data_IF_303614229272
#
_entry.id   IF_303614229272
#
_cell.length_a   1.000
_cell.length_b   1.000
_cell.length_c   1.000
_cell.angle_alpha   90.00
_cell.angle_beta   90.00
_cell.angle_gamma   90.00
#
_symmetry.space_group_name_H-M   'P 1'
#
loop_
_entity.id
_entity.type
_entity.pdbx_description
1 polymer ?
#
# COMPACT_ATOMS: atom_id res chain seq x y z
N UNK A 1 -13.15 21.65 34.15
CA UNK A 1 -13.45 21.43 32.72
C UNK A 1 -12.97 20.52 32.13
N UNK A 2 -13.50 19.07 32.12
CA UNK A 2 -13.24 18.12 30.85
C UNK A 2 -13.47 19.09 29.23
N UNK A 3 -12.66 19.39 29.09
CA UNK A 3 -12.73 19.11 27.89
C UNK A 3 -12.51 17.96 26.96
N UNK A 4 -13.37 17.33 26.75
CA UNK A 4 -13.78 16.17 26.21
C UNK A 4 -13.00 16.64 24.63
N UNK A 5 -12.36 15.69 24.57
CA UNK A 5 -11.19 15.72 23.22
C UNK A 5 -12.20 14.68 22.56
N UNK A 6 -12.39 15.82 20.77
CA UNK A 6 -13.29 15.14 20.06
C UNK A 6 -11.95 14.96 19.39
N UNK A 7 -12.21 13.49 19.76
CA UNK A 7 -11.29 12.45 18.63
C UNK A 7 -11.66 13.27 16.80
N UNK A 8 -10.39 13.94 16.17
CA UNK A 8 -10.85 14.24 14.83
C UNK A 8 -11.10 12.47 14.47
N UNK A 9 -11.82 12.29 13.83
CA UNK A 9 -12.66 10.95 13.23
C UNK A 9 -11.47 11.14 11.93
N UNK A 10 -11.15 10.22 11.01
CA UNK A 10 -10.21 10.40 10.33
C UNK A 10 -11.06 10.14 8.52
N UNK A 11 -10.59 10.79 7.30
CA UNK A 11 -11.52 10.69 6.55
C UNK A 11 -11.95 9.06 6.37
N UNK A 12 -10.85 8.30 6.21
CA UNK A 12 -11.38 6.94 6.39
C UNK A 12 -12.46 6.59 7.40
N UNK A 13 -12.64 6.86 8.33
CA UNK A 13 -13.05 6.60 9.45
C UNK A 13 -14.87 6.80 9.46
N UNK A 14 -14.77 7.90 8.74
CA UNK A 14 -16.20 8.87 8.07
C UNK A 14 -16.44 8.20 7.09
N UNK A 15 -15.70 7.73 6.24
CA UNK A 15 -16.10 7.05 5.37
C UNK A 15 -16.82 5.33 5.24
N UNK A 16 -15.97 4.92 6.43
CA UNK A 16 -16.25 3.38 7.01
C UNK A 16 -17.78 3.73 7.67
N UNK A 17 -17.56 4.53 8.42
CA UNK A 17 -19.11 4.69 9.42
C UNK A 17 -20.00 5.49 8.20
N UNK A 18 -20.09 5.80 7.13
CA UNK A 18 -21.31 6.24 6.20
C UNK A 18 -21.18 4.71 5.43
N UNK A 19 -20.71 3.98 5.02
CA UNK A 19 -20.64 2.79 4.69
C UNK A 19 -21.86 1.69 5.38
N UNK A 20 -21.42 1.75 6.86
CA UNK A 20 -22.12 0.95 8.00
C UNK A 20 -23.58 1.27 8.07
N UNK A 21 -23.32 3.14 8.56
CA UNK A 21 -25.47 3.70 8.24
C UNK A 21 -25.86 3.05 7.17
N UNK A 22 -25.12 3.22 6.20
CA UNK A 22 -26.01 3.53 5.13
C UNK A 22 -27.42 2.41 4.63
N UNK A 23 -28.52 2.81 3.59
CA UNK A 23 -29.53 2.48 3.67
C UNK A 23 -29.63 1.76 2.83
N UNK A 24 -29.26 0.63 3.00
CA UNK A 24 -29.01 -0.31 1.22
C UNK A 24 -30.69 -0.91 1.20
N UNK A 25 -30.90 -0.86 -0.33
CA UNK A 25 -31.36 -1.42 -0.96
C UNK A 25 -32.11 -2.79 -0.24
N UNK A 26 -33.40 -3.44 0.10
CA UNK A 26 -33.76 -4.96 0.53
C UNK A 26 -33.02 -6.03 -0.65
N UNK A 27 -32.46 -7.12 -0.06
CA UNK A 27 -31.49 -7.91 -1.11
C UNK A 27 -30.78 -7.71 -2.22
N UNK A 28 -30.31 -6.60 -1.56
CA UNK A 28 -29.05 -5.78 -2.60
C UNK A 28 -27.65 -6.63 -2.22
N UNK A 29 -27.06 -6.72 -0.80
CA UNK A 29 -25.84 -7.12 -0.40
C UNK A 29 -25.88 -9.13 -0.26
N UNK A 30 -27.04 -9.33 -0.65
CA UNK A 30 -26.86 -10.86 -0.72
C UNK A 30 -26.84 -11.38 -2.16
N UNK A 31 -26.99 -9.93 -3.17
CA UNK A 31 -26.24 -10.17 -4.64
C UNK A 31 -24.50 -10.53 -4.81
N UNK A 32 -24.17 -9.81 -3.56
CA UNK A 32 -22.53 -9.77 -3.45
C UNK A 32 -22.20 -11.61 -2.85
N UNK A 33 -21.35 -12.11 -4.05
CA UNK A 33 -20.81 -13.82 -3.41
C UNK A 33 -20.63 -13.30 -2.29
N UNK A 34 -20.65 -14.90 -1.53
CA UNK A 34 -19.99 -15.04 0.04
C UNK A 34 -18.95 -16.00 0.12
N UNK A 35 -18.59 -16.12 -1.33
CA UNK A 35 -17.08 -16.88 -1.49
C UNK A 35 -15.79 -16.12 -1.83
N UNK A 36 -15.37 -16.74 -0.97
CA UNK A 36 -13.51 -16.00 -0.93
C UNK A 36 -13.44 -15.43 0.92
N UNK A 37 -12.79 -14.38 0.59
CA UNK A 37 -12.16 -13.48 1.52
C UNK A 37 -12.78 -11.70 1.33
N UNK A 38 -12.37 -11.48 2.72
CA UNK A 38 -12.73 -9.61 2.83
C UNK A 38 -11.54 -9.13 3.56
N UNK A 39 -11.03 -7.93 3.06
CA UNK A 39 -9.84 -8.22 3.83
C UNK A 39 -10.68 -6.74 4.94
N UNK A 40 -9.90 -6.57 6.09
CA UNK A 40 -10.53 -6.17 7.35
C UNK A 40 -10.11 -5.10 7.50
N UNK A 41 -8.82 -4.72 6.85
CA UNK A 41 -7.57 -3.86 7.29
C UNK A 41 -6.56 -3.84 7.77
N UNK A 42 -6.45 -5.13 7.63
CA UNK A 42 -5.22 -5.75 8.82
C UNK A 42 -4.64 -7.22 7.53
N UNK A 43 -5.76 -7.78 7.74
CA UNK A 43 -5.75 -8.89 7.03
C UNK A 43 -6.87 -9.36 6.28
N UNK A 44 -6.93 -10.45 5.38
CA UNK A 44 -7.84 -11.28 4.33
C UNK A 44 -8.35 -12.25 5.29
N UNK A 45 -9.84 -12.01 5.41
CA UNK A 45 -10.86 -13.25 6.45
C UNK A 45 -11.62 -13.72 5.69
N UNK A 46 -12.15 -14.95 5.50
CA UNK A 46 -12.35 -15.96 5.05
C UNK A 46 -13.80 -15.89 5.51
N UNK A 47 -14.86 -15.67 4.53
CA UNK A 47 -16.10 -15.50 4.97
C UNK A 47 -16.60 -16.89 5.02
N UNK A 48 -17.02 -17.31 6.16
CA UNK A 48 -17.99 -18.54 6.77
C UNK A 48 -18.87 -19.20 5.48
N UNK A 49 -19.21 -20.06 5.95
CA UNK A 49 -20.55 -21.04 4.63
C UNK A 49 -21.43 -20.34 5.24
N UNK A 50 -22.35 -19.95 3.95
CA UNK A 50 -23.37 -19.18 4.16
C UNK A 50 -23.34 -17.91 4.98
N UNK A 51 -22.21 -17.06 4.89
CA UNK A 51 -22.15 -15.77 5.71
C UNK A 51 -22.56 -15.08 5.23
N UNK A 52 -23.42 -13.95 4.99
CA UNK A 52 -23.77 -12.75 4.47
C UNK A 52 -22.92 -11.84 4.20
N UNK A 53 -22.81 -10.90 3.00
CA UNK A 53 -22.13 -9.65 3.08
C UNK A 53 -23.23 -8.82 3.67
N UNK A 54 -22.73 -8.52 4.61
CA UNK A 54 -23.39 -7.15 5.94
C UNK A 54 -22.62 -5.84 5.62
N UNK A 55 -23.65 -4.56 6.01
CA UNK A 55 -23.00 -3.36 6.16
C UNK A 55 -21.64 -3.11 6.87
N UNK A 56 -21.21 -4.16 8.07
CA UNK A 56 -20.50 -4.16 9.23
C UNK A 56 -18.41 -4.37 8.32
N UNK A 57 -19.06 -5.79 7.29
CA UNK A 57 -18.11 -6.46 6.66
C UNK A 57 -17.94 -5.62 5.18
N UNK A 58 -18.52 -4.86 5.14
CA UNK A 58 -18.28 -3.61 3.58
C UNK A 58 -17.84 -2.65 4.01
N UNK A 59 -18.30 -2.37 5.38
CA UNK A 59 -17.13 -0.81 6.06
C UNK A 59 -16.02 -1.35 5.99
N UNK A 60 -15.99 -2.28 6.92
CA UNK A 60 -14.47 -2.88 7.40
C UNK A 60 -13.32 -3.27 5.71
N UNK A 61 -14.24 -3.83 4.59
CA UNK A 61 -13.58 -3.91 3.60
C UNK A 61 -13.04 -2.32 2.23
N UNK A 62 -13.92 -1.59 2.83
CA UNK A 62 -13.35 -0.16 2.33
C UNK A 62 -11.96 0.35 2.39
N UNK A 63 -11.16 0.76 1.57
CA UNK A 63 -9.94 0.61 1.36
C UNK A 63 -9.94 2.07 0.61
N UNK A 64 -8.88 2.87 1.08
CA UNK A 64 -8.16 4.35 -0.20
C UNK A 64 -7.00 3.98 -0.28
N UNK A 65 -6.22 3.81 -1.20
CA UNK A 65 -4.75 4.02 -2.32
C UNK A 65 -4.68 4.55 -2.84
N UNK A 66 -3.42 5.28 -3.03
CA UNK A 66 -3.01 6.10 -4.31
C UNK A 66 -2.18 5.00 -4.79
N UNK A 67 -2.79 4.84 -6.42
CA UNK A 67 -2.38 4.09 -7.50
C UNK A 67 -1.11 5.05 -7.98
N UNK A 68 -0.53 3.83 -8.74
CA UNK A 68 1.13 4.56 -9.16
C UNK A 68 0.48 3.90 -10.45
N UNK A 69 0.94 4.98 -11.56
CA UNK A 69 1.14 4.61 -12.84
C UNK A 69 2.63 5.12 -13.34
N UNK A 70 3.01 4.06 -13.98
CA UNK A 70 4.25 3.95 -14.59
C UNK A 70 4.17 4.15 -16.16
N UNK A 71 5.85 4.82 -16.81
CA UNK A 71 5.42 4.99 -18.41
C UNK A 71 6.68 4.72 -18.47
N UNK A 72 7.27 3.93 -19.34
CA UNK A 72 8.29 4.22 -19.88
C UNK A 72 8.65 4.84 -20.61
N UNK A 73 10.02 5.70 -20.23
CA UNK A 73 10.29 7.17 -20.98
C UNK A 73 12.41 6.68 -21.08
N UNK A 74 12.69 8.27 -22.05
CA UNK A 74 13.84 8.08 -21.38
C UNK A 74 14.64 8.93 -20.68
N UNK A 75 15.27 8.30 -20.18
CA UNK A 75 16.22 9.16 -18.91
C UNK A 75 16.48 10.75 -18.91
N UNK A 76 16.91 10.93 -20.06
CA UNK A 76 17.01 12.45 -20.35
C UNK A 76 15.56 12.94 -20.27
N UNK A 77 14.59 12.50 -20.40
CA UNK A 77 13.46 13.39 -20.40
C UNK A 77 12.35 13.61 -18.78
N UNK A 78 12.77 12.43 -17.95
CA UNK A 78 12.32 12.75 -16.52
C UNK A 78 13.06 14.10 -15.83
N UNK A 79 12.20 14.67 -15.45
CA UNK A 79 12.78 16.08 -14.45
C UNK A 79 13.61 15.57 -13.32
N UNK A 80 14.47 16.51 -12.93
CA UNK A 80 15.39 16.56 -11.75
C UNK A 80 14.41 16.55 -10.89
N UNK A 81 14.29 15.61 -9.78
CA UNK A 81 13.62 15.01 -8.26
C UNK A 81 12.06 14.49 -8.75
N UNK A 82 11.58 14.21 -9.72
CA UNK A 82 10.32 13.92 -9.79
C UNK A 82 10.56 12.49 -9.56
N UNK A 83 9.34 11.80 -9.34
CA UNK A 83 9.10 10.49 -9.03
C UNK A 83 9.19 9.30 -10.37
N UNK A 84 10.45 8.39 -9.80
CA UNK A 84 10.55 7.27 -11.23
C UNK A 84 10.95 6.31 -10.45
N UNK A 85 10.82 4.69 -11.23
CA UNK A 85 11.39 3.84 -10.73
C UNK A 85 12.28 3.31 -12.05
N UNK A 86 13.70 2.61 -11.82
CA UNK A 86 14.69 2.15 -12.38
C UNK A 86 15.41 3.25 -12.97
N UNK A 87 16.68 2.79 -13.81
CA UNK A 87 17.08 4.20 -14.23
C UNK A 87 18.26 5.15 -13.31
N UNK A 88 18.48 5.92 -13.50
CA UNK A 88 19.68 6.93 -12.43
C UNK A 88 18.91 7.63 -11.52
N UNK A 89 19.23 6.99 -10.44
CA UNK A 89 18.64 7.95 -9.36
C UNK A 89 18.74 9.30 -9.34
N UNK A 90 17.97 10.41 -8.86
CA UNK A 90 18.63 11.73 -8.58
C UNK A 90 18.91 11.88 -7.28
N UNK A 91 19.96 11.65 -6.83
CA UNK A 91 20.78 11.85 -5.35
C UNK A 91 21.45 13.37 -5.13
N UNK A 92 21.46 13.54 -3.45
CA UNK A 92 22.02 14.82 -3.19
C UNK A 92 23.49 14.73 -3.01
N UNK A 93 23.57 13.51 -3.67
CA UNK A 93 25.56 12.77 -3.87
C UNK A 93 25.20 11.14 -3.56
N UNK A 94 26.55 10.77 -4.76
CA UNK A 94 26.81 9.56 -5.11
C UNK A 94 27.05 8.64 -3.38
N UNK A 95 27.76 9.41 -2.65
CA UNK A 95 27.59 8.48 -1.21
C UNK A 95 26.65 8.12 -0.51
N UNK A 96 25.41 9.00 -1.12
CA UNK A 96 23.97 8.73 -0.61
C UNK A 96 23.70 7.37 -1.05
N UNK A 97 23.61 7.07 -2.19
CA UNK A 97 23.42 5.77 -2.32
C UNK A 97 24.53 4.70 -1.54
N UNK A 98 23.27 3.14 -0.93
CA UNK A 98 23.59 1.92 -0.19
C UNK A 98 24.68 1.37 -0.74
N UNK A 99 25.98 1.14 -0.44
CA UNK A 99 27.07 -0.26 -1.06
C UNK A 99 25.81 -1.40 -1.34
N UNK A 100 26.31 -1.81 -2.40
CA UNK A 100 25.46 -3.54 -2.90
C UNK A 100 24.57 -3.27 -3.02
N UNK A 101 23.92 -2.31 -3.93
CA UNK A 101 22.35 -2.01 -3.86
C UNK A 101 22.09 -1.82 -5.61
N UNK A 102 20.91 -1.76 -5.93
CA UNK A 102 19.97 -1.43 -7.15
C UNK A 102 19.24 -0.22 -6.47
N UNK A 103 19.09 0.29 -7.71
CA UNK A 103 18.18 1.62 -7.28
C UNK A 103 16.50 1.53 -7.89
N UNK A 104 15.49 0.91 -6.82
CA UNK A 104 14.65 0.55 -7.22
C UNK A 104 13.57 1.91 -7.74
N UNK A 105 13.27 3.11 -6.89
CA UNK A 105 11.85 3.75 -7.67
C UNK A 105 12.80 4.92 -6.45
N UNK A 106 12.60 5.94 -6.61
CA UNK A 106 12.44 7.39 -5.81
C UNK A 106 11.19 7.88 -6.09
N UNK A 107 10.55 8.55 -4.89
CA UNK A 107 9.02 9.10 -4.66
C UNK A 107 9.22 9.95 -4.30
N UNK A 108 8.59 11.07 -4.68
CA UNK A 108 8.75 12.80 -4.83
C UNK A 108 7.27 13.27 -4.12
N UNK A 109 7.41 12.98 -2.64
CA UNK A 109 6.27 13.21 -1.65
C UNK A 109 5.72 14.40 -2.12
N UNK A 110 5.49 16.01 -2.69
CA UNK A 110 5.03 16.32 -3.23
C UNK A 110 4.07 16.06 -4.47
N UNK A 111 4.62 15.26 -5.33
CA UNK A 111 3.68 14.72 -6.15
C UNK A 111 2.33 13.92 -5.47
N UNK A 112 1.86 13.47 -4.62
CA UNK A 112 1.37 12.48 -4.68
C UNK A 112 0.50 13.09 -2.71
N UNK A 113 1.26 14.01 -2.31
CA UNK A 113 0.44 14.89 -0.93
C UNK A 113 -0.48 15.14 -0.84
N UNK A 114 -1.01 15.62 -1.88
CA UNK A 114 -2.68 15.92 -2.15
C UNK A 114 -3.69 14.64 -1.88
N UNK A 115 -2.74 13.80 -2.18
CA UNK A 115 -3.62 12.69 -1.74
C UNK A 115 -3.93 11.76 -0.34
N UNK A 116 -2.90 12.07 0.56
CA UNK A 116 -2.42 11.62 0.96
C UNK A 116 -3.74 12.16 2.56
N UNK A 117 -4.80 11.62 2.39
CA UNK A 117 -6.57 11.98 2.93
C UNK A 117 -5.99 12.10 4.68
N UNK A 118 -5.47 10.81 5.21
CA UNK A 118 -4.93 10.87 6.37
C UNK A 118 -3.49 11.76 7.22
N UNK A 119 -2.99 12.33 6.13
CA UNK A 119 -2.03 13.53 6.50
C UNK A 119 -0.52 12.34 7.06
N UNK A 120 -0.28 11.33 6.78
CA UNK A 120 0.75 10.37 6.92
C UNK A 120 1.91 10.78 6.80
N UNK A 121 2.30 10.79 5.77
CA UNK A 121 3.55 11.72 5.24
C UNK A 121 3.97 12.69 5.73
N UNK A 122 5.51 13.30 5.68
CA UNK A 122 5.78 14.60 5.50
C UNK A 122 5.23 15.77 4.50
N UNK A 123 4.92 16.77 4.58
CA UNK A 123 4.69 17.64 3.41
C UNK A 123 5.67 17.87 2.26
N UNK A 124 6.73 17.30 2.14
CA UNK A 124 8.01 17.62 1.07
C UNK A 124 9.00 16.61 0.87
N UNK A 125 9.64 16.23 0.44
CA UNK A 125 10.81 15.31 0.44
C UNK A 125 10.88 14.13 -0.73
N UNK A 126 12.34 13.49 -0.55
CA UNK A 126 12.51 12.37 -1.26
C UNK A 126 12.20 11.11 -0.56
N UNK A 127 11.91 10.28 -1.12
CA UNK A 127 11.59 8.22 -0.65
C UNK A 127 12.78 8.13 -1.64
N UNK A 128 13.60 7.12 -1.29
CA UNK A 128 14.63 6.24 -2.15
C UNK A 128 14.46 4.72 -1.56
N UNK A 129 13.65 4.00 -2.71
CA UNK A 129 14.18 2.91 -2.43
C UNK A 129 15.53 1.98 -2.73
N UNK A 130 15.83 1.28 -2.37
CA UNK A 130 17.44 0.45 -3.08
C UNK A 130 16.88 -1.07 -2.55
N UNK A 131 17.20 -2.23 -3.08
CA UNK A 131 17.41 -3.20 -3.25
C UNK A 131 18.40 -4.02 -3.40
N UNK A 132 18.85 -5.34 -2.45
CA UNK A 132 19.66 -5.65 -3.12
C UNK A 132 19.86 -7.23 -3.48
N UNK A 133 18.36 -7.23 -4.38
CA UNK A 133 17.85 -8.94 -4.94
C UNK A 133 18.15 -9.89 -4.42
N UNK A 134 18.78 -10.21 -3.16
CA UNK A 134 18.54 -11.07 -1.96
C UNK A 134 17.29 -10.80 -1.16
N UNK A 135 16.49 -10.37 -1.20
CA UNK A 135 15.87 -9.92 -0.19
C UNK A 135 15.43 -8.94 0.43
N UNK A 136 16.85 -7.75 0.49
CA UNK A 136 17.12 -6.82 1.61
C UNK A 136 16.77 -5.65 0.73
N UNK A 137 15.69 -4.71 1.42
CA UNK A 137 15.82 -3.14 1.14
C UNK A 137 16.20 -2.34 1.75
N UNK A 138 16.46 -1.06 1.64
CA UNK A 138 17.11 0.42 2.13
C UNK A 138 16.11 1.70 1.59
N UNK A 139 15.36 2.12 2.67
CA UNK A 139 15.04 3.53 2.83
C UNK A 139 15.77 4.28 2.81
N UNK A 140 15.65 5.47 2.02
CA UNK A 140 16.21 6.45 2.38
C UNK A 140 15.65 7.64 2.21
N UNK A 141 15.44 9.25 3.20
CA UNK A 141 15.07 9.77 3.05
C UNK A 141 15.84 11.37 2.61
N UNK A 142 15.54 12.07 1.80
CA UNK A 142 15.98 13.73 1.71
C UNK A 142 15.41 14.44 1.86
N UNK A 143 15.25 15.92 2.50
CA UNK A 143 14.65 17.00 2.66
C UNK A 143 15.03 18.16 2.17
N UNK A 144 16.50 18.27 1.69
CA UNK A 144 17.09 18.92 0.79
C UNK A 144 16.34 19.75 -0.57
N UNK A 145 16.63 20.88 -1.00
CA UNK A 145 16.09 21.03 -2.54
C UNK A 145 16.43 20.48 -3.50
N UNK A 146 15.81 20.51 -4.07
CA UNK A 146 15.85 19.73 -5.97
C UNK A 146 17.08 20.24 -6.51
N UNK A 147 17.48 21.12 -6.22
CA UNK A 147 18.54 22.05 -6.70
C UNK A 147 20.00 20.86 -6.16
N UNK A 148 20.11 20.16 -5.18
CA UNK A 148 20.80 19.84 -4.84
C UNK A 148 20.89 18.33 -5.26
N UNK A 149 19.96 17.75 -5.76
CA UNK A 149 20.06 16.36 -6.42
C UNK A 149 20.64 16.54 -8.03
N UNK A 150 21.46 15.28 -8.23
CA UNK A 150 22.04 15.24 -9.61
C UNK A 150 21.72 13.99 -10.05
N UNK A 151 21.38 13.81 -11.27
CA UNK A 151 21.81 12.23 -12.10
C UNK A 151 23.10 11.66 -11.66
N UNK A 152 22.93 10.42 -11.28
CA UNK A 152 24.38 9.52 -10.50
C UNK A 152 24.20 8.29 -11.23
N UNK A 153 24.85 7.92 -11.69
CA UNK A 153 25.82 6.92 -12.62
C UNK A 153 25.48 5.86 -11.48
N UNK A 154 25.14 4.90 -12.30
CA UNK A 154 25.49 3.10 -11.01
C UNK A 154 26.49 3.17 -10.65
N UNK A 155 27.08 2.76 -9.30
CA UNK A 155 28.34 2.13 -9.18
C UNK A 155 28.87 1.17 -9.86
N UNK A 156 30.10 0.81 -9.73
CA UNK A 156 30.79 -0.08 -10.60
C UNK A 156 30.37 -1.19 -10.19
N UNK A 157 29.83 -2.28 -11.53
CA UNK A 157 29.01 -3.50 -11.74
C UNK A 157 29.86 -4.78 -10.39
N UNK A 158 31.32 -4.14 -10.39
CA UNK A 158 32.39 -5.18 -9.54
C UNK A 158 31.69 -4.90 -8.05
N UNK A 159 30.61 -4.03 -7.65
CA UNK A 159 30.22 -3.52 -6.31
C UNK A 159 28.92 -4.14 -5.99
N UNK A 160 28.12 -4.64 -7.31
CA UNK A 160 26.62 -5.28 -7.33
C UNK A 160 26.45 -6.64 -6.80
N UNK A 161 25.54 -6.93 -6.21
CA UNK A 161 25.15 -8.37 -6.27
C UNK A 161 24.56 -8.61 -7.26
N UNK A 162 25.22 -10.10 -7.91
CA UNK A 162 24.99 -10.24 -9.36
C UNK A 162 24.65 -9.42 -11.05
N UNK A 163 25.33 -8.65 -11.09
CA UNK A 163 25.63 -7.12 -11.76
C UNK A 163 25.44 -7.71 -13.28
N UNK A 164 25.86 -9.23 -13.78
CA UNK A 164 25.59 -9.36 -14.91
C UNK A 164 24.33 -9.98 -15.32
N UNK A 165 23.34 -9.93 -14.46
CA UNK A 165 21.99 -10.50 -14.96
C UNK A 165 20.78 -9.21 -14.41
N UNK A 166 21.17 -8.30 -13.55
CA UNK A 166 20.21 -7.11 -12.96
C UNK A 166 20.46 -5.83 -13.44
N UNK A 167 21.78 -5.84 -13.62
CA UNK A 167 21.81 -4.18 -14.06
C UNK A 167 21.69 -3.57 -15.01
N UNK A 168 21.11 -4.26 -16.15
CA UNK A 168 20.73 -3.47 -17.00
C UNK A 168 18.91 -3.55 -17.02
N UNK A 169 18.25 -4.35 -16.34
CA UNK A 169 17.21 -4.41 -16.07
C UNK A 169 16.87 -3.22 -15.37
N UNK A 170 17.83 -3.44 -14.08
CA UNK A 170 18.09 -1.86 -13.07
C UNK A 170 18.06 -0.49 -13.79
N UNK A 171 19.16 -0.33 -14.96
CA UNK A 171 19.84 0.96 -15.33
C UNK A 171 19.05 1.58 -16.50
N UNK A 172 19.25 0.44 -17.41
CA UNK A 172 18.75 0.87 -18.93
C UNK A 172 17.29 1.13 -19.36
N UNK A 173 16.08 0.95 -18.19
CA UNK A 173 14.91 1.11 -18.42
C UNK A 173 14.51 2.05 -17.50
N UNK A 174 13.69 2.86 -17.86
CA UNK A 174 13.50 4.14 -16.47
C UNK A 174 11.61 4.32 -17.00
N UNK A 175 11.21 4.71 -16.11
CA UNK A 175 10.15 4.92 -15.93
C UNK A 175 9.29 6.36 -15.04
N UNK A 176 8.98 7.09 -15.20
CA UNK A 176 8.23 8.30 -14.72
C UNK A 176 6.83 8.18 -14.21
N UNK A 177 6.81 7.96 -12.73
CA UNK A 177 5.88 7.77 -12.15
C UNK A 177 5.25 8.74 -11.73
N UNK A 178 3.37 8.26 -11.69
CA UNK A 178 2.10 9.61 -11.47
C UNK A 178 1.33 8.64 -10.67
N UNK A 179 0.70 9.39 -9.94
CA UNK A 179 -0.17 9.01 -8.83
C UNK A 179 -1.57 9.77 -9.23
N UNK A 180 -2.54 8.98 -8.91
CA UNK A 180 -4.20 8.99 -8.67
C UNK A 180 -4.80 8.46 -7.50
N UNK A 181 -5.63 9.25 -6.78
CA UNK A 181 -6.36 8.11 -5.89
C UNK A 181 -7.24 7.79 -6.20
N UNK A 182 -7.61 6.76 -5.90
CA UNK A 182 -8.79 5.69 -5.51
C UNK A 182 -9.19 4.92 -4.22
N UNK A 183 -10.37 4.25 -4.63
CA UNK A 183 -10.90 3.25 -3.20
C UNK A 183 -11.60 2.51 -3.78
N UNK A 184 -11.63 0.84 -3.28
CA UNK A 184 -12.31 -0.07 -3.26
C UNK A 184 -12.87 -0.76 -2.45
N UNK A 185 -13.87 -1.78 -2.48
CA UNK A 185 -14.46 -2.72 -1.46
C UNK A 185 -13.32 -4.14 -1.70
N UNK A 186 -12.53 -4.42 -1.03
CA UNK A 186 -11.98 -5.77 -0.73
C UNK A 186 -12.81 -6.86 -0.28
N UNK A 187 -13.40 -6.96 -0.79
CA UNK A 187 -14.68 -8.57 -0.53
C UNK A 187 -14.94 -9.00 -1.87
N UNK A 188 -15.55 -10.82 -1.48
CA UNK A 188 -15.57 -11.21 -2.66
C UNK A 188 -15.63 -11.10 -4.02
N UNK A 189 -13.70 -10.79 -4.44
CA UNK A 189 -13.47 -10.27 -5.30
C UNK A 189 -12.17 -11.29 -5.43
N UNK A 190 -11.55 -11.26 -5.83
CA UNK A 190 -9.68 -12.42 -6.32
C UNK A 190 -9.11 -11.54 -5.84
N UNK A 191 -8.04 -11.62 -6.12
CA UNK A 191 -6.43 -10.93 -5.24
C UNK A 191 -6.71 -9.62 -6.35
N UNK A 192 -6.98 -9.11 -7.57
CA UNK A 192 -7.30 -8.45 -8.37
C UNK A 192 -8.57 -7.22 -8.73
N UNK A 193 -9.61 -8.39 -9.26
CA UNK A 193 -10.87 -8.12 -9.78
C UNK A 193 -11.86 -7.95 -8.85
N UNK A 194 -12.21 -6.84 -8.53
CA UNK A 194 -13.29 -6.02 -7.60
C UNK A 194 -14.68 -5.67 -8.72
N UNK A 195 -14.41 -5.92 -10.39
CA UNK A 195 -15.83 -4.97 -11.27
C UNK A 195 -17.10 -5.96 -9.93
N UNK A 196 -17.85 -7.64 -9.85
CA UNK A 196 -18.23 -7.74 -8.97
C UNK A 196 -19.06 -7.05 -8.04
N UNK A 197 -18.15 -6.54 -7.11
CA UNK A 197 -18.64 -5.74 -5.90
C UNK A 197 -18.93 -4.31 -5.73
N UNK A 198 -18.37 -3.80 -7.05
CA UNK A 198 -18.63 -2.21 -8.06
C UNK A 198 -18.98 -2.04 -8.35
N UNK A 199 -20.29 -2.60 -9.57
CA UNK A 199 -21.12 -2.58 -9.94
C UNK A 199 -21.95 -2.86 -9.07
N UNK A 200 -22.14 -3.42 -7.43
CA UNK A 200 -23.15 -3.57 -6.92
C UNK A 200 -23.25 -2.61 -5.95
N UNK A 201 -22.22 -1.85 -5.76
CA UNK A 201 -22.45 -0.48 -4.82
C UNK A 201 -23.81 0.42 -5.38
N UNK A 202 -24.46 0.94 -4.64
CA UNK A 202 -25.32 2.23 -4.84
C UNK A 202 -24.32 3.02 -5.08
N UNK A 203 -24.80 4.04 -6.52
CA UNK A 203 -24.64 5.18 -7.06
C UNK A 203 -24.08 6.36 -6.22
N UNK A 204 -25.50 6.77 -5.34
CA UNK A 204 -24.98 7.68 -4.15
C UNK A 204 -24.47 7.27 -3.48
N UNK A 205 -24.22 6.27 -2.46
CA UNK A 205 -23.27 5.53 -2.03
C UNK A 205 -21.57 6.01 -2.57
N UNK A 206 -21.58 5.71 -3.49
CA UNK A 206 -20.23 5.81 -4.41
C UNK A 206 -20.00 6.94 -4.66
N UNK A 207 -21.13 8.26 -5.02
CA UNK A 207 -21.07 9.74 -5.56
C UNK A 207 -20.62 10.34 -4.23
N UNK A 208 -21.54 9.83 -2.95
CA UNK A 208 -20.57 10.59 -1.66
C UNK A 208 -19.09 10.36 -1.10
N UNK A 209 -18.60 8.84 -1.08
CA UNK A 209 -17.16 8.29 -1.05
C UNK A 209 -16.46 9.29 -1.79
N UNK A 210 -17.19 9.04 -3.27
CA UNK A 210 -16.22 9.85 -4.57
C UNK A 210 -15.79 11.25 -4.23
N UNK A 211 -16.81 12.11 -3.30
CA UNK A 211 -16.86 13.05 -3.04
C UNK A 211 -15.99 13.43 -1.68
N UNK A 212 -16.22 12.75 -0.92
CA UNK A 212 -15.20 12.45 -0.17
C UNK A 212 -13.81 12.55 0.05
N UNK A 213 -13.26 11.18 -0.66
CA UNK A 213 -12.06 11.36 -0.75
C UNK A 213 -11.52 11.85 -2.10
N UNK A 214 -12.16 12.60 -2.88
CA UNK A 214 -11.79 13.19 -4.47
C UNK A 214 -11.30 11.77 -5.17
N UNK A 215 -11.39 10.71 -5.37
CA UNK A 215 -11.18 9.30 -5.38
C UNK A 215 -12.27 8.90 -6.58
N UNK A 216 -11.57 7.97 -7.10
CA UNK A 216 -12.73 7.09 -8.41
C UNK A 216 -13.09 5.40 -7.35
N UNK A 217 -14.31 5.08 -7.60
CA UNK A 217 -14.24 3.55 -7.13
C UNK A 217 -13.50 3.14 -8.19
N UNK A 218 -12.56 1.78 -7.74
CA UNK A 218 -11.45 1.01 -8.09
C UNK A 218 -12.74 -0.03 -9.02
N UNK A 219 -12.48 -0.97 -9.59
CA UNK A 219 -12.82 -2.02 -9.94
C UNK A 219 -11.99 -3.35 -9.75
N UNK A 220 -10.20 -2.94 -9.78
CA UNK A 220 -9.31 -3.46 -10.21
C UNK A 220 -8.06 -3.02 -8.71
N UNK A 221 -7.45 -3.98 -8.23
CA UNK A 221 -6.44 -3.78 -7.52
C UNK A 221 -5.26 -3.77 -7.72
N UNK A 222 -4.60 -2.68 -8.52
CA UNK A 222 -3.32 -2.48 -9.27
C UNK A 222 -1.99 -2.60 -8.23
N UNK A 223 -1.08 -3.73 -8.94
CA UNK A 223 0.54 -3.95 -7.74
C UNK A 223 1.02 -2.95 -7.80
N UNK A 224 1.23 -1.35 -8.34
CA UNK A 224 2.04 -0.51 -8.20
C UNK A 224 0.96 0.70 -6.82
N UNK A 225 1.35 0.78 -5.61
CA UNK A 225 0.48 1.73 -4.81
C UNK A 225 0.90 2.34 -3.77
N UNK A 226 0.63 3.14 -2.81
CA UNK A 226 0.92 3.60 -1.34
C UNK A 226 -0.68 3.28 -0.76
N UNK A 227 -0.98 2.85 0.21
CA UNK A 227 -1.41 2.28 0.92
C UNK A 227 -2.75 1.62 0.66
N UNK A 228 -3.71 1.03 1.22
CA UNK A 228 -4.68 -0.07 0.65
C UNK A 228 -3.96 -1.88 1.50
N UNK A 229 -5.00 -2.41 0.37
CA UNK A 229 -4.17 -4.04 1.24
C UNK A 229 -3.26 -4.01 0.40
N UNK A 230 -1.62 -4.59 1.17
CA UNK A 230 -0.98 -5.63 0.24
C UNK A 230 -1.44 -6.59 -1.01
N UNK A 231 -0.90 -7.24 -1.63
CA UNK A 231 -0.86 -7.94 -2.47
C UNK A 231 -0.26 -9.28 -1.63
N UNK A 232 -0.97 -10.55 -1.95
CA UNK A 232 -0.02 -11.62 -1.55
C UNK A 232 -0.76 -12.98 -2.16
N UNK A 233 -0.21 -13.88 -2.76
CA UNK A 233 -0.13 -14.67 -3.96
C UNK A 233 -0.49 -16.24 -2.90
N UNK A 234 0.17 -16.29 -1.59
CA UNK A 234 -0.35 -17.63 -1.00
C UNK A 234 -0.86 -17.74 0.48
N UNK A 235 -1.97 -16.82 0.42
CA UNK A 235 -2.45 -16.45 1.56
C UNK A 235 -1.75 -15.61 3.27
N UNK A 236 -0.59 -14.73 3.07
CA UNK A 236 0.44 -14.44 3.78
C UNK A 236 -0.30 -13.49 4.78
N UNK A 237 -1.58 -12.91 4.21
CA UNK A 237 -2.48 -12.38 4.52
C UNK A 237 -3.18 -12.65 5.28
N UNK A 238 -3.98 -13.92 5.26
CA UNK A 238 -4.63 -14.48 6.07
C UNK A 238 -4.45 -14.68 7.51
N UNK A 239 -5.80 -14.53 7.89
CA UNK A 239 -6.30 -14.50 9.80
C UNK A 239 -6.22 -15.37 9.96
N UNK A 240 -5.08 -16.22 11.07
CA UNK A 240 -4.61 -17.26 11.46
C UNK A 240 -3.38 -17.74 10.17
N UNK A 241 -3.12 -17.49 9.84
CA UNK A 241 -1.54 -17.65 9.05
C UNK A 241 -0.50 -17.84 9.65
N UNK A 242 -0.65 -18.90 10.62
CA UNK A 242 0.69 -19.32 11.27
C UNK A 242 2.20 -19.74 10.50
N UNK A 243 3.31 -19.09 10.54
CA UNK A 243 4.59 -19.31 9.54
C UNK A 243 4.97 -20.80 10.36
N UNK A 244 4.26 -20.87 11.17
CA UNK A 244 5.33 -22.41 12.55
C UNK A 244 3.99 -24.02 11.87
N UNK A 245 4.20 -24.06 10.73
CA UNK A 245 4.28 -25.77 10.76
C UNK A 245 5.58 -26.22 10.33
N UNK A 246 5.63 -26.40 12.55
CA UNK A 246 7.05 -26.99 12.87
C UNK A 246 6.29 -28.01 14.17
N UNK A 247 5.70 -27.70 14.99
CA UNK A 247 5.07 -28.66 15.86
C UNK A 247 3.38 -29.51 15.66
N UNK A 248 3.66 -30.49 15.24
CA UNK A 248 2.39 -31.40 15.63
C UNK A 248 2.24 -31.45 17.34
N UNK A 249 0.91 -30.39 17.46
CA UNK A 249 0.43 -30.79 18.63
C UNK A 249 -0.96 -30.07 18.66
N UNK A 250 -2.08 -30.96 19.36
CA UNK A 250 -3.42 -31.27 19.03
C UNK A 250 -3.67 -29.75 20.19
N UNK A 251 -4.87 -28.82 19.81
CA UNK A 251 -5.35 -27.56 20.50
C UNK A 251 -6.74 -28.12 19.80
N UNK A 252 -7.70 -28.32 20.62
CA UNK A 252 -9.11 -28.38 20.73
C UNK A 252 -9.06 -26.62 21.40
N UNK A 253 -10.22 -25.73 20.97
CA UNK A 253 -11.41 -24.72 21.74
C UNK A 253 -11.15 -23.83 20.88
N UNK A 254 -12.32 -24.00 20.22
CA UNK A 254 -13.64 -22.75 19.80
C UNK A 254 -13.36 -21.37 20.98
N UNK A 255 -12.85 -20.42 20.54
CA UNK A 255 -12.82 -19.10 20.86
C UNK A 255 -13.34 -17.90 20.24
N UNK A 256 -14.46 -17.75 19.80
CA UNK A 256 -14.80 -16.53 18.64
C UNK A 256 -13.94 -15.28 19.63
N UNK A 257 -13.32 -15.04 18.85
CA UNK A 257 -12.82 -13.69 19.09
C UNK A 257 -13.89 -12.54 18.67
N UNK A 258 -14.44 -11.94 19.82
CA UNK A 258 -15.44 -10.75 19.69
C UNK A 258 -14.39 -9.66 19.34
N UNK A 259 -14.71 -8.89 17.92
CA UNK A 259 -13.64 -8.20 17.63
C UNK A 259 -14.56 -7.35 17.77
N UNK A 260 -14.07 -6.61 19.35
CA UNK A 260 -14.40 -5.20 19.76
C UNK A 260 -14.14 -4.13 19.22
N UNK A 261 -14.51 -3.25 18.24
CA UNK A 261 -13.64 -2.02 17.20
C UNK A 261 -13.39 -1.41 18.02
N UNK A 262 -11.71 -1.82 19.06
CA UNK A 262 -11.25 -1.31 20.50
C UNK A 262 -10.24 0.03 19.36
N UNK A 263 -10.58 0.95 19.96
CA UNK A 263 -9.79 2.20 19.06
C UNK A 263 -8.22 1.87 19.68
N UNK A 264 -7.70 1.40 18.73
CA UNK A 264 -6.61 0.96 18.87
C UNK A 264 -5.75 2.22 18.35
N UNK A 265 -4.77 2.76 19.09
CA UNK A 265 -4.15 4.08 18.42
C UNK A 265 -3.28 4.04 17.01
N UNK A 266 -4.43 5.26 16.12
CA UNK A 266 -4.02 5.02 14.65
C UNK A 266 -2.60 5.37 14.53
N UNK A 267 -2.07 6.14 15.55
CA UNK A 267 -0.68 6.23 15.62
C UNK A 267 0.39 4.94 15.63
N UNK A 268 0.09 3.83 16.11
CA UNK A 268 0.30 2.69 15.84
C UNK A 268 0.31 1.40 14.89
N UNK A 269 -0.44 1.78 14.16
CA UNK A 269 -1.11 1.21 12.45
C UNK A 269 0.50 1.43 11.35
N UNK A 270 0.67 0.12 11.42
CA UNK A 270 1.48 -0.25 10.19
C UNK A 270 1.00 0.38 8.56
N UNK A 271 1.79 1.24 8.12
CA UNK A 271 1.06 1.76 6.68
C UNK A 271 2.03 0.92 5.69
N UNK A 272 1.45 0.85 4.19
CA UNK A 272 2.19 0.59 2.90
C UNK A 272 2.33 1.76 2.49
N UNK A 273 3.55 2.29 2.41
CA UNK A 273 4.41 2.74 1.83
C UNK A 273 4.68 2.97 0.58
N UNK A 274 4.93 1.84 -0.05
CA UNK A 274 5.17 1.64 -1.22
C UNK A 274 4.91 0.14 -1.67
N UNK A 275 4.23 -0.23 -2.75
CA UNK A 275 4.21 -1.88 -2.96
C UNK A 275 4.58 -1.73 -4.69
N UNK A 276 5.37 -2.70 -5.06
CA UNK A 276 5.73 -2.60 -6.69
C UNK A 276 5.95 -4.31 -6.84
N UNK A 277 5.87 -4.62 -7.86
CA UNK A 277 6.51 -6.01 -8.17
C UNK A 277 8.07 -5.77 -8.15
N UNK A 278 8.26 -6.96 -7.92
CA UNK A 278 9.98 -7.74 -8.58
C UNK A 278 10.04 -9.11 -8.69
N UNK A 279 10.47 -9.07 -10.02
CA UNK A 279 10.93 -10.11 -10.42
C UNK A 279 9.35 -10.97 -10.83
N UNK A 280 9.05 -12.28 -9.97
CA UNK A 280 7.66 -13.14 -9.93
C UNK A 280 6.89 -13.15 -8.91
N UNK A 281 7.24 -11.88 -8.16
CA UNK A 281 6.39 -11.51 -6.96
C UNK A 281 6.33 -10.41 -6.60
N UNK A 282 5.55 -9.76 -5.17
CA UNK A 282 4.99 -8.33 -5.00
C UNK A 282 5.69 -8.09 -3.63
N UNK A 283 6.99 -6.91 -3.78
CA UNK A 283 7.36 -6.69 -2.47
C UNK A 283 6.40 -5.03 -1.45
N UNK A 284 6.35 -5.84 -0.55
CA UNK A 284 5.58 -4.58 0.47
C UNK A 284 6.15 -3.27 1.57
N UNK A 285 6.56 -2.45 1.44
CA UNK A 285 7.31 -1.62 2.23
C UNK A 285 6.45 -0.93 2.97
N UNK A 286 6.41 -1.23 4.29
CA UNK A 286 5.54 -0.77 5.39
C UNK A 286 5.88 0.00 6.63
N UNK A 287 5.49 0.77 6.95
CA UNK A 287 6.03 1.65 8.46
C UNK A 287 4.99 2.26 8.93
N UNK A 288 5.21 2.06 10.63
CA UNK A 288 4.40 2.31 11.57
C UNK A 288 4.69 4.64 11.26
N UNK A 289 2.96 4.29 11.70
CA UNK A 289 2.58 5.72 11.06
C UNK A 289 2.69 6.99 12.01
N UNK A 290 3.36 6.90 12.69
CA UNK A 290 4.42 7.58 13.64
C UNK A 290 5.54 7.67 13.96
N UNK A 291 6.55 6.58 13.41
CA UNK A 291 7.56 6.41 12.37
C UNK A 291 7.72 6.97 11.50
N UNK A 292 7.10 6.94 10.22
CA UNK A 292 6.75 8.06 9.43
C UNK A 292 6.53 9.37 9.51
N UNK A 293 5.88 9.61 10.28
CA UNK A 293 5.30 12.02 10.64
C UNK A 293 6.81 12.06 10.97
N UNK A 294 7.70 10.90 12.58
CA UNK A 294 8.59 11.44 12.66
C UNK A 294 10.14 11.25 11.45
N UNK A 295 9.57 10.79 10.37
CA UNK A 295 10.67 10.94 9.50
C UNK A 295 11.82 9.73 9.54
N UNK A 296 11.66 8.74 10.55
CA UNK A 296 12.59 7.70 10.62
C UNK A 296 12.78 6.25 9.85
N UNK A 297 12.66 6.64 8.52
CA UNK A 297 12.48 5.93 7.43
C UNK A 297 13.90 4.85 7.81
N UNK A 298 14.47 4.49 8.18
CA UNK A 298 15.45 3.53 8.25
C UNK A 298 14.79 2.30 9.54
N UNK A 299 13.30 2.65 9.94
CA UNK A 299 12.46 1.57 10.63
C UNK A 299 11.32 1.11 9.63
N UNK A 300 11.55 1.48 8.23
CA UNK A 300 10.83 0.82 7.41
C UNK A 300 11.12 -0.57 7.52
N UNK A 301 10.40 -1.51 7.10
CA UNK A 301 10.53 -2.68 6.76
C UNK A 301 9.66 -3.44 5.58
N UNK A 302 10.29 -4.62 5.39
CA UNK A 302 9.50 -5.04 3.48
C UNK A 302 8.69 -6.21 4.24
N UNK A 303 8.11 -6.76 3.12
CA UNK A 303 7.67 -8.42 3.13
C UNK A 303 7.57 -8.62 1.65
N UNK A 304 7.54 -9.91 1.35
CA UNK A 304 7.95 -10.07 0.09
C UNK A 304 6.44 -11.46 -0.16
N UNK A 305 5.91 -11.58 -1.17
CA UNK A 305 5.08 -13.01 -1.36
C UNK A 305 5.09 -12.81 -2.92
N UNK A 306 5.97 -14.26 -3.35
CA UNK A 306 6.02 -14.69 -4.61
C UNK A 306 5.76 -16.34 -4.64
N UNK A 307 5.96 -16.55 -5.82
CA UNK A 307 6.20 -18.05 -6.23
C UNK A 307 7.93 -18.42 -6.20
#
# INVERSE_FOLDING_TARGET
MNRTKETLVSPIQKAKKLVLEYSYPKGLLEQIPSEGTYYNGTSSVYLKEDEKITPEILSKSLSYYIEIEDKEVSEESIPLGSSKSKGLPHLPNANFWPKGTYFLAQLNIEEFKKYDIENSFPDRGMLYFFDNIEGEFIVKYYEGPISDLKITDYPDAKTLPEAKYYLEEYRDVAYQLSFKPNFIFYVAGDAYDYRTIANLIPKDLSDQLKQMFKAELATWSPSFRIFGRPLFWQGEDEEGFDFDEDEEEDADEDESIEVKIENESTEDADLLIFHTEIGEGNIHIRMNRKDLKDKKFEKAYSTYSGT
#
